data_IF_934967206582
#
_entry.id   IF_934967206582
#
_cell.length_a   1.000
_cell.length_b   1.000
_cell.length_c   1.000
_cell.angle_alpha   90.00
_cell.angle_beta   90.00
_cell.angle_gamma   90.00
#
_symmetry.space_group_name_H-M   'P 1'
#
loop_
_entity.id
_entity.type
_entity.pdbx_description
1 polymer ?
#
# COMPACT_ATOMS: atom_id res chain seq x y z
N UNK A 1 -36.64 -38.51 45.48
CA UNK A 1 -36.32 -38.05 46.85
C UNK A 1 -34.98 -37.20 46.67
N UNK A 2 -35.62 -36.09 46.82
CA UNK A 2 -34.79 -35.50 48.16
C UNK A 2 -33.21 -34.88 48.06
N UNK A 3 -33.07 -33.64 47.55
CA UNK A 3 -31.56 -32.79 47.45
C UNK A 3 -31.66 -32.67 48.82
N UNK A 4 -30.46 -32.43 49.36
CA UNK A 4 -30.18 -32.43 50.48
C UNK A 4 -28.29 -31.66 50.37
N UNK A 5 -29.19 -30.01 50.54
CA UNK A 5 -27.54 -29.30 50.91
C UNK A 5 -26.45 -29.65 52.13
N UNK A 6 -25.09 -29.77 51.93
CA UNK A 6 -24.56 -28.82 53.02
C UNK A 6 -23.00 -28.73 52.95
N UNK A 7 -22.70 -27.12 52.48
CA UNK A 7 -21.58 -26.44 53.33
C UNK A 7 -19.97 -26.95 53.81
N UNK A 8 -19.32 -26.36 52.89
CA UNK A 8 -17.81 -25.62 53.54
C UNK A 8 -17.43 -25.08 52.57
N UNK A 9 -17.28 -23.86 52.69
CA UNK A 9 -16.48 -22.40 52.88
C UNK A 9 -15.11 -22.54 52.84
N UNK A 10 -15.19 -20.97 52.60
CA UNK A 10 -14.11 -19.82 52.44
C UNK A 10 -12.59 -19.78 51.52
N UNK A 11 -12.28 -19.68 50.24
CA UNK A 11 -10.75 -19.51 50.56
C UNK A 11 -11.25 -17.81 49.28
N UNK A 12 -10.53 -16.51 49.67
CA UNK A 12 -10.33 -15.65 48.97
C UNK A 12 -9.24 -15.85 48.18
N UNK A 13 -9.46 -16.28 46.69
CA UNK A 13 -8.38 -15.66 45.61
C UNK A 13 -8.68 -14.40 44.83
N UNK A 14 -8.06 -13.70 45.11
CA UNK A 14 -7.53 -12.11 44.72
C UNK A 14 -8.05 -12.64 42.78
N UNK A 15 -8.25 -11.39 42.12
CA UNK A 15 -9.05 -11.44 40.57
C UNK A 15 -7.27 -11.38 40.17
N UNK A 16 -7.02 -12.87 39.29
CA UNK A 16 -6.30 -12.34 38.32
C UNK A 16 -7.05 -11.90 37.17
N UNK A 17 -7.16 -10.56 37.04
CA UNK A 17 -7.44 -10.11 35.65
C UNK A 17 -6.30 -10.23 34.66
N UNK A 18 -6.46 -11.77 34.06
CA UNK A 18 -5.53 -12.18 32.61
C UNK A 18 -6.21 -10.80 31.61
N UNK A 19 -5.35 -8.89 31.64
CA UNK A 19 -5.21 -8.29 30.90
C UNK A 19 -4.18 -9.42 29.95
N UNK A 20 -5.28 -9.96 29.24
CA UNK A 20 -5.02 -10.17 27.39
C UNK A 20 -4.68 -8.92 26.77
N UNK A 21 -3.71 -8.89 27.02
CA UNK A 21 -3.10 -7.69 25.90
C UNK A 21 -3.43 -7.93 24.68
N UNK A 22 -4.08 -7.17 24.01
CA UNK A 22 -4.97 -6.65 22.66
C UNK A 22 -3.53 -7.40 22.12
N UNK A 23 -3.39 -8.73 21.54
CA UNK A 23 -2.27 -9.33 20.45
C UNK A 23 -2.41 -7.70 19.31
N UNK A 24 -0.71 -7.32 19.32
CA UNK A 24 -0.72 -6.30 19.05
C UNK A 24 -1.57 -6.55 17.32
N UNK A 25 -2.61 -5.40 16.90
CA UNK A 25 -2.90 -4.99 15.96
C UNK A 25 -1.68 -4.85 14.74
N UNK A 26 -1.15 -6.08 14.25
CA UNK A 26 0.22 -5.79 13.14
C UNK A 26 -0.81 -5.27 12.13
N UNK A 27 -1.45 -4.11 12.24
CA UNK A 27 -1.87 -3.49 11.50
C UNK A 27 -0.67 -3.25 9.74
N UNK A 28 -0.61 -4.57 9.67
CA UNK A 28 0.67 -4.13 8.03
C UNK A 28 -0.56 -3.29 7.67
N UNK A 29 -0.16 -2.20 8.32
CA UNK A 29 -0.13 -0.87 7.20
C UNK A 29 0.66 -1.61 5.93
N UNK A 30 0.27 -2.00 4.92
CA UNK A 30 0.58 -2.10 3.45
C UNK A 30 1.39 -0.55 2.81
N UNK A 31 2.87 -0.68 3.17
CA UNK A 31 3.46 0.75 3.21
C UNK A 31 2.64 1.13 2.30
N UNK A 32 2.23 2.57 2.87
CA UNK A 32 1.38 3.44 2.19
C UNK A 32 2.03 3.93 1.04
N UNK A 33 1.92 3.53 -0.32
CA UNK A 33 2.73 3.89 -1.56
C UNK A 33 1.97 5.05 -1.74
N UNK A 34 2.33 6.29 -0.66
CA UNK A 34 1.77 7.56 -0.47
C UNK A 34 2.41 8.26 -1.51
N UNK A 35 1.37 8.55 -2.40
CA UNK A 35 1.66 9.57 -3.48
C UNK A 35 2.86 10.68 -3.65
N UNK A 36 3.98 9.95 -3.63
CA UNK A 36 5.24 10.54 -3.20
C UNK A 36 5.63 11.17 -5.24
N UNK A 37 4.99 12.63 -4.99
CA UNK A 37 5.58 13.20 -5.81
C UNK A 37 6.75 12.55 -6.93
N UNK A 38 6.53 12.08 -7.94
CA UNK A 38 7.69 11.39 -8.28
C UNK A 38 8.28 12.36 -8.90
N UNK A 39 10.20 12.71 -9.26
CA UNK A 39 10.74 13.76 -9.75
C UNK A 39 11.82 13.12 -10.82
N UNK A 40 11.95 13.69 -11.78
CA UNK A 40 12.74 13.19 -12.86
C UNK A 40 14.20 12.72 -12.20
N UNK A 41 14.31 11.08 -12.33
CA UNK A 41 15.43 10.35 -11.77
C UNK A 41 15.36 9.86 -10.14
N UNK A 42 13.76 9.94 -9.85
CA UNK A 42 12.95 9.44 -9.00
C UNK A 42 12.87 7.74 -9.32
N UNK A 43 12.80 6.89 -8.48
CA UNK A 43 12.39 5.62 -9.06
C UNK A 43 10.65 5.45 -8.87
N UNK A 44 9.99 5.06 -9.73
CA UNK A 44 8.38 4.82 -9.80
C UNK A 44 8.45 3.37 -9.00
N UNK A 45 7.08 3.22 -8.93
CA UNK A 45 7.02 1.99 -7.84
C UNK A 45 6.70 1.02 -9.10
N UNK A 46 7.24 -0.42 -8.46
CA UNK A 46 7.18 -1.59 -9.56
C UNK A 46 5.79 -1.42 -10.37
N UNK A 47 4.77 -1.40 -9.52
CA UNK A 47 3.08 -1.66 -10.14
C UNK A 47 3.00 -0.69 -11.75
N UNK A 48 4.00 0.42 -11.60
CA UNK A 48 4.34 1.31 -12.56
C UNK A 48 4.52 0.64 -13.78
N UNK A 49 5.92 0.15 -13.90
CA UNK A 49 6.59 -0.59 -14.41
C UNK A 49 5.74 -1.68 -15.50
N UNK A 50 4.46 -2.39 -15.20
CA UNK A 50 3.86 -3.40 -15.77
C UNK A 50 2.91 -2.82 -16.80
N UNK A 51 3.28 -3.66 -18.18
CA UNK A 51 2.84 -2.83 -19.26
C UNK A 51 1.27 -2.65 -18.96
N UNK A 52 -0.04 -3.17 -18.00
CA UNK A 52 -0.89 -3.03 -17.88
C UNK A 52 -1.13 -1.40 -17.48
N UNK A 53 -0.07 -1.12 -16.56
CA UNK A 53 -0.44 0.87 -16.48
C UNK A 53 0.23 1.24 -17.34
N UNK A 54 0.62 0.76 -18.73
CA UNK A 54 1.20 1.53 -19.48
C UNK A 54 0.20 2.45 -20.53
N UNK A 55 0.45 3.53 -21.17
CA UNK A 55 -0.30 4.80 -21.62
C UNK A 55 0.04 4.23 -23.16
N UNK A 56 -0.48 3.42 -23.73
CA UNK A 56 -0.73 2.91 -25.19
C UNK A 56 -0.95 4.59 -26.34
N UNK A 57 -1.85 5.35 -25.29
CA UNK A 57 -2.44 6.32 -26.33
C UNK A 57 -1.88 6.93 -25.88
N UNK A 58 -0.57 7.36 -25.64
CA UNK A 58 0.23 8.82 -25.56
C UNK A 58 0.02 9.73 -26.77
N UNK A 59 0.02 9.39 -27.96
CA UNK A 59 -0.04 9.89 -29.33
C UNK A 59 -1.27 10.85 -29.15
N UNK A 60 -2.37 9.95 -28.58
CA UNK A 60 -3.73 11.00 -28.70
C UNK A 60 -3.74 11.84 -27.65
N UNK A 61 -2.90 11.89 -26.72
CA UNK A 61 -2.76 13.00 -24.78
C UNK A 61 -2.16 13.88 -25.47
N UNK A 62 -1.46 14.39 -26.63
CA UNK A 62 -0.55 14.65 -26.70
C UNK A 62 1.11 14.57 -26.46
N UNK A 63 1.25 13.54 -25.94
CA UNK A 63 2.62 13.69 -25.21
C UNK A 63 3.80 13.20 -26.41
N UNK A 64 4.98 13.49 -25.83
CA UNK A 64 5.77 13.12 -27.30
C UNK A 64 6.22 11.53 -26.87
N UNK A 65 6.53 11.43 -27.90
CA UNK A 65 7.56 9.42 -27.83
C UNK A 65 7.82 9.54 -26.80
N UNK A 66 7.63 7.64 -25.88
CA UNK A 66 8.40 7.41 -25.11
C UNK A 66 10.13 7.49 -25.26
N UNK A 67 10.78 7.17 -24.45
CA UNK A 67 12.37 6.89 -24.82
C UNK A 67 12.70 5.44 -24.71
N UNK A 68 12.99 4.86 -25.10
CA UNK A 68 13.55 3.51 -25.45
C UNK A 68 13.58 2.85 -24.15
N UNK A 69 12.73 1.16 -24.08
CA UNK A 69 12.42 0.88 -23.28
C UNK A 69 11.78 1.50 -22.25
N UNK A 70 10.81 2.46 -22.00
CA UNK A 70 9.22 3.51 -21.55
C UNK A 70 8.86 3.42 -21.96
N UNK A 71 7.90 4.05 -20.85
CA UNK A 71 6.36 3.80 -21.23
C UNK A 71 5.79 4.95 -20.62
N UNK A 72 4.85 5.76 -21.08
CA UNK A 72 3.79 6.75 -20.03
C UNK A 72 3.53 6.16 -19.39
N UNK A 73 2.98 6.51 -18.11
CA UNK A 73 2.24 5.91 -16.65
C UNK A 73 1.06 7.26 -16.16
N UNK A 74 0.10 6.84 -15.80
CA UNK A 74 -0.72 7.95 -15.18
C UNK A 74 -0.65 7.93 -13.91
N UNK A 75 -0.21 8.61 -13.20
CA UNK A 75 0.16 9.17 -11.66
C UNK A 75 -0.39 9.73 -10.98
N UNK A 76 -1.97 10.06 -10.90
CA UNK A 76 -2.88 10.93 -10.12
C UNK A 76 -2.72 11.91 -10.48
N UNK A 77 -2.80 11.99 -11.64
CA UNK A 77 -2.97 13.87 -12.59
C UNK A 77 -1.77 13.89 -12.89
N UNK A 78 -0.61 13.22 -13.74
CA UNK A 78 0.38 13.10 -13.72
C UNK A 78 0.49 12.46 -14.97
N UNK A 79 0.95 12.62 -16.16
CA UNK A 79 1.53 11.30 -16.98
C UNK A 79 3.20 12.03 -16.53
N UNK A 80 3.96 10.12 -16.09
CA UNK A 80 5.23 10.08 -15.84
C UNK A 80 5.72 9.52 -16.81
N UNK A 81 6.97 9.75 -17.41
CA UNK A 81 7.32 8.72 -18.40
C UNK A 81 7.80 7.90 -17.88
N UNK A 82 8.81 6.20 -17.69
CA UNK A 82 8.69 5.36 -16.30
C UNK A 82 9.60 4.15 -17.45
N UNK A 83 11.06 4.33 -17.17
CA UNK A 83 12.16 3.34 -17.79
C UNK A 83 11.49 1.99 -17.59
N UNK A 84 11.13 0.77 -18.27
CA UNK A 84 11.00 -0.29 -17.49
C UNK A 84 12.02 -1.16 -17.07
N UNK A 85 13.52 -0.94 -17.66
CA UNK A 85 14.27 -1.67 -17.73
C UNK A 85 15.14 -1.36 -15.59
N UNK A 86 14.66 -0.23 -15.46
CA UNK A 86 15.12 0.48 -14.36
C UNK A 86 14.05 1.01 -12.90
N UNK A 87 13.40 1.09 -13.50
CA UNK A 87 12.01 1.88 -12.95
C UNK A 87 12.32 3.18 -12.83
N UNK A 88 13.03 3.88 -13.82
CA UNK A 88 14.17 5.50 -13.57
C UNK A 88 12.27 6.58 -14.31
N UNK A 89 12.23 7.32 -13.33
CA UNK A 89 11.16 8.25 -14.56
C UNK A 89 12.10 9.26 -15.13
N UNK A 90 11.96 9.14 -16.25
CA UNK A 90 13.05 10.57 -17.38
C UNK A 90 12.19 11.53 -17.57
N UNK A 91 10.65 11.27 -17.41
CA UNK A 91 9.95 12.80 -17.91
C UNK A 91 8.91 12.86 -16.90
N UNK A 92 8.22 14.13 -16.84
CA UNK A 92 7.02 14.63 -15.99
C UNK A 92 6.29 15.13 -16.87
N UNK A 93 4.90 14.82 -16.93
CA UNK A 93 4.11 16.19 -17.56
C UNK A 93 2.76 16.11 -17.41
N UNK A 94 2.13 16.85 -16.33
CA UNK A 94 0.95 17.72 -16.13
C UNK A 94 -0.12 17.02 -16.84
N UNK A 95 -1.39 16.58 -16.93
CA UNK A 95 -2.78 16.28 -17.26
C UNK A 95 -3.25 17.42 -17.51
N UNK A 96 -3.59 18.22 -18.78
CA UNK A 96 -4.17 19.16 -18.82
C UNK A 96 -5.79 19.15 -18.69
#
# INVERSE_FOLDING_TARGET
MKLHYLLFAALPCLPLAATAAPSGEESITAPETHNRELKVGDKAPDQYKRDDQAIKDWKTKGLPAPEKESHWVNMGGRYVLVQITNGVVLAIQPTH
#
